data_IF_229599552807
#
_entry.id   IF_229599552807
#
_cell.length_a   1.000
_cell.length_b   1.000
_cell.length_c   1.000
_cell.angle_alpha   90.00
_cell.angle_beta   90.00
_cell.angle_gamma   90.00
#
_symmetry.space_group_name_H-M   'P 1'
#
loop_
_entity.id
_entity.type
_entity.pdbx_description
1 polymer ?
#
# COMPACT_ATOMS: atom_id res chain seq x y z
N UNK A 1 -21.17 -34.75 -42.54
CA UNK A 1 -20.78 -33.72 -42.05
C UNK A 1 -20.79 -32.92 -40.89
N UNK A 2 -22.19 -33.14 -40.38
CA UNK A 2 -22.87 -32.47 -38.79
C UNK A 2 -21.59 -33.05 -37.71
N UNK A 3 -21.40 -33.77 -37.48
CA UNK A 3 -20.54 -34.52 -36.61
C UNK A 3 -19.25 -34.50 -36.05
N UNK A 4 -18.27 -34.05 -37.69
CA UNK A 4 -17.04 -33.68 -37.71
C UNK A 4 -16.74 -31.81 -36.99
N UNK A 5 -17.96 -31.14 -37.74
CA UNK A 5 -18.05 -29.60 -36.87
C UNK A 5 -18.35 -29.89 -35.48
N UNK A 6 -18.85 -30.61 -34.57
CA UNK A 6 -19.79 -30.96 -33.39
C UNK A 6 -17.93 -30.90 -32.85
N UNK A 7 -16.77 -31.92 -33.09
CA UNK A 7 -15.96 -32.69 -32.74
C UNK A 7 -14.55 -31.31 -32.80
N UNK A 8 -14.68 -30.61 -33.57
CA UNK A 8 -13.66 -29.57 -33.75
C UNK A 8 -14.28 -28.10 -32.48
N UNK A 9 -15.48 -27.92 -33.07
CA UNK A 9 -16.17 -26.83 -31.58
C UNK A 9 -15.94 -27.74 -30.39
N UNK A 10 -16.01 -29.19 -29.57
CA UNK A 10 -15.77 -29.19 -28.70
C UNK A 10 -14.39 -29.03 -27.94
N UNK A 11 -13.61 -29.72 -29.04
CA UNK A 11 -12.42 -29.50 -29.27
C UNK A 11 -11.74 -28.15 -29.03
N UNK A 12 -12.11 -26.78 -29.28
CA UNK A 12 -12.08 -25.47 -29.19
C UNK A 12 -12.21 -25.12 -28.25
N UNK A 13 -13.55 -25.53 -27.74
CA UNK A 13 -13.98 -25.14 -25.82
C UNK A 13 -13.18 -25.86 -25.53
N UNK A 14 -12.87 -27.16 -25.24
CA UNK A 14 -11.62 -27.39 -24.51
C UNK A 14 -10.18 -27.14 -24.40
N UNK A 15 -9.85 -26.10 -25.50
CA UNK A 15 -8.55 -25.77 -25.82
C UNK A 15 -8.94 -24.50 -24.84
N UNK A 16 -9.93 -23.70 -24.96
CA UNK A 16 -10.22 -22.47 -24.62
C UNK A 16 -10.36 -22.29 -22.59
N UNK A 17 -11.06 -23.50 -22.58
CA UNK A 17 -11.09 -24.36 -20.92
C UNK A 17 -9.28 -24.28 -20.37
N UNK A 18 -8.98 -25.09 -20.79
CA UNK A 18 -7.75 -25.67 -20.35
C UNK A 18 -6.87 -24.42 -20.29
N UNK A 19 -7.08 -23.04 -21.37
CA UNK A 19 -6.39 -22.29 -21.05
C UNK A 19 -6.71 -20.99 -19.46
N UNK A 20 -7.77 -21.87 -19.19
CA UNK A 20 -7.49 -20.51 -17.87
C UNK A 20 -7.48 -21.86 -16.97
N UNK A 21 -7.50 -22.97 -16.91
CA UNK A 21 -7.55 -23.94 -15.79
C UNK A 21 -6.32 -24.14 -15.38
N UNK A 22 -5.37 -24.83 -16.62
CA UNK A 22 -4.05 -25.17 -16.92
C UNK A 22 -3.16 -24.18 -16.55
N UNK A 23 -3.71 -22.97 -17.25
CA UNK A 23 -2.30 -22.06 -17.06
C UNK A 23 -2.87 -20.78 -15.83
N UNK A 24 -2.37 -20.80 -14.71
CA UNK A 24 -2.43 -19.93 -14.17
C UNK A 24 -1.99 -18.58 -14.68
N UNK A 25 -2.71 -17.69 -14.73
CA UNK A 25 -2.65 -16.29 -15.43
C UNK A 25 -1.58 -15.56 -14.64
N UNK A 26 -1.57 -15.43 -13.59
CA UNK A 26 -0.92 -15.29 -12.39
C UNK A 26 0.39 -15.68 -12.79
N UNK A 27 0.56 -16.48 -12.82
CA UNK A 27 1.93 -17.47 -13.54
C UNK A 27 2.35 -16.72 -14.51
N UNK A 28 2.13 -16.72 -15.77
CA UNK A 28 2.13 -15.83 -16.78
C UNK A 28 2.13 -14.73 -16.88
N UNK A 29 1.39 -13.87 -16.59
CA UNK A 29 1.99 -12.37 -16.11
C UNK A 29 3.03 -11.84 -14.94
N UNK A 30 3.40 -12.87 -14.68
CA UNK A 30 4.59 -13.35 -13.31
C UNK A 30 5.89 -12.85 -14.40
N UNK A 31 6.08 -14.14 -15.23
CA UNK A 31 6.86 -14.97 -16.27
C UNK A 31 7.26 -13.48 -17.04
N UNK A 32 6.01 -12.97 -17.76
CA UNK A 32 6.40 -11.99 -18.50
C UNK A 32 6.46 -10.44 -18.01
N UNK A 33 5.92 -10.07 -17.03
CA UNK A 33 6.87 -8.90 -16.33
C UNK A 33 8.22 -8.96 -15.83
N UNK A 34 8.65 -10.44 -15.65
CA UNK A 34 9.80 -10.24 -15.02
C UNK A 34 10.48 -10.24 -16.18
N UNK A 35 10.53 -10.66 -17.59
CA UNK A 35 10.81 -10.74 -18.63
C UNK A 35 11.05 -9.64 -19.60
N UNK A 36 10.08 -8.76 -18.98
CA UNK A 36 10.19 -7.16 -19.95
C UNK A 36 10.72 -5.76 -18.85
N UNK A 37 10.24 -6.03 -17.60
CA UNK A 37 10.79 -5.21 -16.55
C UNK A 37 11.60 -5.61 -15.80
N UNK A 38 12.12 -6.64 -15.77
CA UNK A 38 13.10 -7.33 -14.83
C UNK A 38 12.50 -8.09 -13.50
N UNK A 39 13.41 -8.44 -12.26
CA UNK A 39 12.62 -8.50 -11.36
C UNK A 39 12.31 -7.41 -10.46
N UNK A 40 10.87 -7.20 -10.25
CA UNK A 40 10.37 -6.36 -9.51
C UNK A 40 10.00 -6.38 -7.94
N UNK A 41 10.80 -7.43 -7.69
CA UNK A 41 10.87 -7.98 -5.98
C UNK A 41 12.13 -6.62 -5.96
N UNK A 42 11.79 -5.75 -4.96
CA UNK A 42 12.69 -5.30 -4.26
C UNK A 42 13.52 -5.80 -3.92
N UNK A 43 14.79 -5.53 -3.91
CA UNK A 43 15.74 -5.89 -3.35
C UNK A 43 15.99 -5.26 -2.62
N UNK A 44 15.90 -5.72 -1.44
CA UNK A 44 16.25 -4.75 -0.21
C UNK A 44 17.59 -5.59 -0.12
N UNK A 45 18.73 -4.17 0.00
CA UNK A 45 20.08 -4.44 0.15
C UNK A 45 20.15 -4.74 1.33
N UNK A 46 20.25 -6.27 1.48
CA UNK A 46 20.65 -6.48 2.75
C UNK A 46 21.64 -5.58 3.22
N UNK A 47 21.65 -5.05 4.54
CA UNK A 47 22.71 -3.99 5.32
C UNK A 47 24.19 -4.57 5.04
N UNK A 48 24.90 -3.97 4.76
CA UNK A 48 26.15 -5.08 4.46
C UNK A 48 26.71 -4.65 6.10
N UNK A 49 26.80 -6.04 6.37
CA UNK A 49 27.17 -5.92 7.77
C UNK A 49 25.98 -6.85 8.06
N UNK A 50 26.20 -8.00 9.04
CA UNK A 50 25.28 -8.68 10.24
C UNK A 50 25.20 -7.85 11.61
N UNK A 51 24.40 -7.27 11.93
CA UNK A 51 24.25 -7.08 13.17
C UNK A 51 25.32 -7.52 14.25
N UNK A 52 25.57 -7.10 15.02
CA UNK A 52 26.52 -7.97 16.33
C UNK A 52 25.62 -8.50 16.61
N UNK A 53 25.16 -9.39 17.79
CA UNK A 53 24.25 -10.14 18.84
C UNK A 53 24.07 -9.50 19.72
N UNK A 54 24.65 -8.38 20.34
CA UNK A 54 24.06 -7.38 21.34
C UNK A 54 23.30 -6.48 20.64
N UNK A 55 23.78 -5.82 19.16
CA UNK A 55 23.00 -5.20 18.58
C UNK A 55 21.35 -5.36 18.48
N UNK A 56 21.52 -6.67 18.23
CA UNK A 56 19.99 -7.49 17.84
C UNK A 56 19.33 -7.84 19.15
N UNK A 57 19.94 -7.78 20.10
CA UNK A 57 19.32 -7.95 21.43
C UNK A 57 19.12 -6.63 22.27
N UNK A 58 19.40 -5.47 21.78
CA UNK A 58 19.18 -4.16 22.20
C UNK A 58 18.20 -3.71 21.03
N UNK A 59 17.94 -4.06 19.94
CA UNK A 59 16.32 -3.42 19.17
C UNK A 59 15.38 -4.38 19.22
N UNK A 60 15.75 -5.63 19.77
CA UNK A 60 14.43 -6.65 20.41
C UNK A 60 13.81 -5.82 21.71
N UNK A 61 14.88 -5.71 22.37
CA UNK A 61 14.59 -5.06 23.84
C UNK A 61 13.47 -4.16 23.41
N UNK A 62 14.32 -2.98 22.59
CA UNK A 62 13.16 -1.54 22.01
C UNK A 62 11.88 -2.02 21.35
N UNK A 63 12.02 -2.73 20.45
CA UNK A 63 11.16 -3.31 19.72
C UNK A 63 9.65 -3.73 20.68
N UNK A 64 10.02 -4.80 21.96
CA UNK A 64 9.11 -4.67 22.92
C UNK A 64 8.71 -4.00 23.64
N UNK A 65 9.31 -2.65 23.93
CA UNK A 65 8.40 -1.57 24.00
C UNK A 65 7.26 -0.69 23.65
N UNK A 66 6.98 -1.56 22.13
CA UNK A 66 6.11 -1.09 21.39
C UNK A 66 4.51 -1.49 21.75
N UNK A 67 3.86 -0.92 21.97
CA UNK A 67 2.76 -1.79 22.24
C UNK A 67 1.66 -1.79 21.13
N UNK A 68 0.96 -2.58 21.41
CA UNK A 68 -0.33 -2.74 19.76
C UNK A 68 -1.50 -1.62 20.26
N UNK A 69 -1.63 -0.86 21.92
CA UNK A 69 -2.34 -0.47 21.91
C UNK A 69 -2.15 1.47 21.69
N UNK A 70 -1.02 1.19 21.88
CA UNK A 70 -0.85 2.82 21.65
C UNK A 70 -0.76 2.87 19.73
N UNK A 71 -0.41 1.80 19.33
CA UNK A 71 -0.45 2.55 17.91
C UNK A 71 -1.60 2.51 17.57
N UNK A 72 -2.82 1.50 18.23
CA UNK A 72 -4.42 1.73 17.91
C UNK A 72 -4.62 3.02 18.76
N UNK A 73 -4.66 3.54 19.54
CA UNK A 73 -4.39 5.06 20.19
C UNK A 73 -3.76 5.84 19.00
N UNK A 74 -3.10 5.67 18.66
CA UNK A 74 -2.12 7.27 17.92
C UNK A 74 -3.17 6.69 16.26
N UNK A 75 -3.68 5.60 15.55
CA UNK A 75 -4.29 5.60 14.92
C UNK A 75 -5.96 6.02 14.77
N UNK A 76 -6.40 5.30 16.05
CA UNK A 76 -7.58 6.52 16.39
C UNK A 76 -7.82 7.85 16.85
N UNK A 77 -6.90 8.59 17.33
CA UNK A 77 -6.23 10.00 17.10
C UNK A 77 -6.54 10.45 15.45
N UNK A 78 -5.43 9.89 14.64
CA UNK A 78 -5.31 10.37 13.64
C UNK A 78 -6.62 10.14 12.28
N UNK A 79 -7.46 9.13 12.74
CA UNK A 79 -8.63 9.01 11.91
C UNK A 79 -9.79 9.89 12.67
N UNK A 80 -9.81 10.30 13.60
CA UNK A 80 -10.77 11.56 14.22
C UNK A 80 -10.68 12.48 13.47
N UNK A 81 -9.56 12.99 13.17
CA UNK A 81 -9.10 14.45 12.10
C UNK A 81 -10.16 14.62 10.77
N UNK A 82 -10.60 13.69 10.48
CA UNK A 82 -11.17 13.64 9.07
C UNK A 82 -10.20 13.28 8.00
N UNK A 83 -10.37 13.69 6.92
CA UNK A 83 -9.32 13.72 5.46
C UNK A 83 -7.94 15.03 6.15
N UNK A 84 -7.00 13.90 5.60
CA UNK A 84 -5.29 14.56 5.90
C UNK A 84 -5.01 14.92 4.41
N UNK A 85 -5.73 15.25 3.45
CA UNK A 85 -5.31 15.81 1.99
C UNK A 85 -5.16 17.21 2.34
N UNK A 86 -3.79 17.60 1.47
CA UNK A 86 -3.85 19.02 1.76
C UNK A 86 -4.27 20.23 1.39
N UNK A 87 -4.36 20.97 2.50
CA UNK A 87 -5.53 21.84 2.61
C UNK A 87 -6.80 21.61 3.49
N UNK A 88 -6.73 20.37 3.85
CA UNK A 88 -8.10 20.03 4.77
C UNK A 88 -7.98 19.86 6.41
N UNK A 89 -8.50 20.41 6.82
CA UNK A 89 -8.01 20.73 8.85
C UNK A 89 -7.21 19.66 9.32
N UNK A 90 -8.00 18.39 9.05
CA UNK A 90 -6.90 17.13 9.53
C UNK A 90 -5.31 17.02 8.95
N UNK A 91 -5.07 17.87 7.87
CA UNK A 91 -3.71 17.77 7.41
C UNK A 91 -2.72 18.69 8.52
N UNK A 92 -3.27 19.87 9.18
CA UNK A 92 -2.83 20.65 10.01
C UNK A 92 -2.77 20.12 11.21
N UNK A 93 -3.34 19.48 11.84
CA UNK A 93 -3.70 18.45 13.25
C UNK A 93 -2.75 17.01 12.77
N UNK A 94 -2.53 16.75 11.98
CA UNK A 94 -1.57 15.76 12.17
C UNK A 94 0.09 16.19 12.19
N UNK A 95 0.12 17.22 11.15
CA UNK A 95 1.27 18.42 11.44
C UNK A 95 1.70 18.49 12.65
N UNK A 96 0.42 18.78 13.65
CA UNK A 96 0.79 19.44 14.79
C UNK A 96 0.98 18.53 16.42
N UNK A 97 0.28 17.33 15.77
CA UNK A 97 0.64 16.47 16.56
C UNK A 97 2.06 15.57 16.01
N UNK A 98 2.57 15.52 14.91
CA UNK A 98 3.86 14.95 14.84
C UNK A 98 4.71 15.50 15.31
N UNK A 99 5.08 17.08 15.16
CA UNK A 99 5.98 18.41 15.27
C UNK A 99 5.87 17.73 17.03
N UNK A 100 4.57 17.54 17.53
CA UNK A 100 4.74 17.96 19.45
C UNK A 100 5.32 16.49 19.91
N UNK A 101 4.97 15.00 18.86
CA UNK A 101 5.91 14.38 19.51
C UNK A 101 7.45 13.97 19.17
N UNK A 102 7.61 14.76 18.40
CA UNK A 102 9.10 14.81 18.59
C UNK A 102 9.97 15.60 18.97
N UNK A 103 8.91 16.65 19.48
CA UNK A 103 9.83 17.64 20.34
C UNK A 103 9.64 16.37 21.96
N UNK A 104 8.43 16.09 22.23
CA UNK A 104 8.34 15.74 23.71
C UNK A 104 9.28 14.28 23.72
N UNK A 105 9.47 13.16 22.64
CA UNK A 105 10.76 12.60 22.25
C UNK A 105 12.33 12.76 22.51
N UNK A 106 12.38 14.26 22.44
CA UNK A 106 13.63 15.20 22.77
C UNK A 106 14.50 15.35 21.49
N UNK A 107 13.97 15.17 20.23
CA UNK A 107 14.50 15.52 19.31
C UNK A 107 15.10 16.95 19.01
N UNK A 108 16.44 17.49 18.90
CA UNK A 108 16.99 18.64 18.58
C UNK A 108 16.24 19.15 17.24
N UNK A 109 16.27 20.36 17.01
CA UNK A 109 16.14 21.66 15.89
C UNK A 109 14.65 21.13 15.01
N UNK A 110 13.67 20.33 15.31
CA UNK A 110 12.90 20.15 14.54
C UNK A 110 12.24 21.54 14.01
N UNK A 111 12.03 20.83 12.86
CA UNK A 111 11.82 22.67 11.79
C UNK A 111 10.45 21.77 10.93
N UNK A 112 9.50 23.22 10.59
CA UNK A 112 8.58 22.78 9.59
C UNK A 112 8.79 23.79 8.31
N UNK A 113 9.09 22.79 6.96
CA UNK A 113 9.35 23.85 5.96
C UNK A 113 7.91 23.48 5.43
N UNK A 114 7.57 24.82 4.66
CA UNK A 114 6.59 25.65 4.10
C UNK A 114 6.44 25.38 2.36
N UNK A 115 5.56 24.70 1.93
CA UNK A 115 5.49 24.34 0.23
C UNK A 115 4.68 24.97 -0.14
N UNK A 116 4.10 26.08 -1.16
CA UNK A 116 2.90 26.43 -1.89
C UNK A 116 2.63 25.16 -3.14
N UNK A 117 1.64 24.85 -2.99
CA UNK A 117 1.03 23.84 -3.78
C UNK A 117 -0.37 24.01 -4.42
N UNK A 118 -0.31 23.52 -5.57
CA UNK A 118 -1.69 23.87 -6.16
C UNK A 118 -2.85 22.84 -5.46
N UNK A 119 -3.96 23.33 -4.85
CA UNK A 119 -4.84 21.92 -4.37
C UNK A 119 -6.71 22.13 -5.07
N UNK A 120 -6.71 21.05 -5.70
CA UNK A 120 -8.19 20.87 -5.89
C UNK A 120 -8.87 20.86 -4.65
N UNK A 121 -9.52 21.66 -4.37
CA UNK A 121 -11.27 22.20 -3.44
C UNK A 121 -12.07 21.39 -4.08
N UNK A 122 -12.13 20.20 -3.15
CA UNK A 122 -13.50 19.05 -3.44
C UNK A 122 -15.00 20.06 -3.06
N UNK A 123 -15.48 20.26 -4.65
CA UNK A 123 -17.34 20.58 -3.81
C UNK A 123 -18.09 19.62 -3.94
N UNK A 124 -18.01 18.42 -3.46
CA UNK A 124 -18.68 17.38 -3.47
C UNK A 124 -19.46 17.01 -4.42
N UNK A 125 -19.75 16.00 -4.63
CA UNK A 125 -20.70 15.28 -6.01
C UNK A 125 -22.21 14.67 -5.55
N UNK A 126 -23.40 15.13 -6.39
CA UNK A 126 -24.44 14.40 -6.12
C UNK A 126 -25.08 13.39 -7.44
N UNK A 127 -25.57 12.51 -7.05
CA UNK A 127 -25.79 11.37 -7.98
C UNK A 127 -27.86 10.70 -7.63
N UNK A 128 -28.39 12.11 -8.94
CA UNK A 128 -29.83 11.95 -8.87
C UNK A 128 -30.73 10.40 -9.63
N UNK A 129 -30.90 9.77 -8.87
CA UNK A 129 -31.95 8.31 -9.58
C UNK A 129 -33.27 8.81 -10.08
N UNK A 130 -33.39 8.76 -11.22
CA UNK A 130 -34.72 9.53 -12.07
C UNK A 130 -35.41 7.84 -12.31
N UNK A 131 -36.65 7.93 -11.26
CA UNK A 131 -37.59 6.81 -11.37
C UNK A 131 -38.09 6.72 -12.66
N UNK A 132 -38.15 5.33 -13.28
CA UNK A 132 -38.57 4.62 -14.60
C UNK A 132 -40.47 4.61 -13.93
#
# INVERSE_FOLDING_TARGET
>A
MRTVGKGLVFFAVALWLSSVTLFDPGKITDRVLRKLVGDTRLRVKTVPGGLEREELEGIREELGTISPEDVRRTLAQFTSWGSRAVGYPGNRNAYEYIKREFEKIGLERVTAEEFTVTVPVDKGASLDVLST
#
